data_IF_479402077656
#
_entry.id   IF_479402077656
#
_cell.length_a   1.000
_cell.length_b   1.000
_cell.length_c   1.000
_cell.angle_alpha   90.00
_cell.angle_beta   90.00
_cell.angle_gamma   90.00
#
_symmetry.space_group_name_H-M   'P 1'
#
loop_
_entity.id
_entity.type
_entity.pdbx_description
1 polymer ?
#
# COMPACT_ATOMS: atom_id res chain seq x y z
N UNK A 1 13.60 -14.47 -47.04
CA UNK A 1 12.85 -15.53 -45.30
C UNK A 1 11.58 -14.56 -45.57
N UNK A 2 10.46 -14.75 -45.37
CA UNK A 2 9.60 -13.84 -44.97
C UNK A 2 9.68 -14.22 -43.16
N UNK A 3 9.54 -13.20 -42.45
CA UNK A 3 9.49 -13.41 -41.07
C UNK A 3 7.91 -13.41 -40.90
N UNK A 4 7.94 -14.65 -39.92
CA UNK A 4 6.71 -14.95 -39.53
C UNK A 4 5.85 -14.14 -38.54
N UNK A 5 5.17 -13.22 -39.19
CA UNK A 5 4.55 -11.76 -38.44
C UNK A 5 3.64 -12.79 -37.20
N UNK A 6 3.86 -13.12 -35.95
CA UNK A 6 3.18 -14.28 -35.05
C UNK A 6 2.03 -13.01 -34.86
N UNK A 7 0.80 -13.46 -34.93
CA UNK A 7 -0.80 -12.77 -34.42
C UNK A 7 -0.29 -11.98 -33.53
N UNK A 8 -0.61 -10.41 -33.24
CA UNK A 8 -0.48 -9.42 -32.41
C UNK A 8 -1.39 -10.40 -31.09
N UNK A 9 -0.88 -10.91 -29.69
CA UNK A 9 -1.57 -11.35 -29.15
C UNK A 9 -2.81 -10.05 -28.66
N UNK A 10 -3.94 -10.44 -28.83
CA UNK A 10 -5.07 -9.79 -28.24
C UNK A 10 -5.04 -9.96 -26.70
N UNK A 11 -4.42 -8.83 -26.29
CA UNK A 11 -4.55 -8.66 -24.74
C UNK A 11 -6.31 -7.89 -24.30
N UNK A 12 -7.00 -8.77 -23.43
CA UNK A 12 -7.99 -7.92 -22.77
C UNK A 12 -7.82 -7.11 -21.55
N UNK A 13 -8.48 -6.14 -21.46
CA UNK A 13 -8.47 -5.33 -20.58
C UNK A 13 -8.65 -6.00 -19.01
N UNK A 14 -8.39 -5.94 -17.83
CA UNK A 14 -8.62 -6.29 -16.71
C UNK A 14 -9.00 -5.08 -15.62
N UNK A 15 -7.84 -4.54 -15.44
CA UNK A 15 -7.63 -3.25 -14.34
C UNK A 15 -6.83 -2.33 -14.84
N UNK A 16 -6.94 -0.90 -14.14
CA UNK A 16 -6.21 -0.21 -14.65
C UNK A 16 -5.76 0.48 -12.54
N UNK A 17 -4.66 1.07 -12.83
CA UNK A 17 -4.17 0.97 -11.72
C UNK A 17 -3.60 2.79 -11.64
N UNK A 18 -2.92 3.40 -10.29
CA UNK A 18 -2.01 4.31 -10.18
C UNK A 18 -0.42 4.52 -10.48
N UNK A 19 -0.29 2.85 -9.91
CA UNK A 19 1.04 2.91 -9.83
C UNK A 19 1.31 1.34 -10.50
N UNK A 20 3.03 1.04 -10.78
CA UNK A 20 3.52 0.17 -11.77
C UNK A 20 3.38 -0.95 -9.81
N UNK A 21 3.62 -0.64 -8.77
CA UNK A 21 3.51 -1.58 -7.42
C UNK A 21 2.27 -2.05 -7.13
N UNK A 22 1.15 -1.11 -7.71
CA UNK A 22 -0.64 -1.93 -7.24
C UNK A 22 -0.93 -3.02 -8.39
N UNK A 23 -0.79 -2.21 -9.64
CA UNK A 23 -0.30 -3.17 -11.17
C UNK A 23 -0.28 -4.26 -11.13
N UNK A 24 1.25 -4.62 -9.94
CA UNK A 24 1.66 -6.11 -9.87
C UNK A 24 1.27 -7.15 -8.74
N UNK A 25 0.72 -5.69 -8.00
CA UNK A 25 0.04 -6.51 -6.55
C UNK A 25 -1.23 -7.39 -7.02
N UNK A 26 -1.99 -6.72 -7.95
CA UNK A 26 -3.24 -7.06 -8.46
C UNK A 26 -3.20 -8.09 -9.54
N UNK A 27 -1.71 -8.12 -10.18
CA UNK A 27 -1.35 -9.40 -11.37
C UNK A 27 -1.23 -10.56 -10.01
N UNK A 28 -0.69 -10.47 -9.01
CA UNK A 28 -0.49 -11.39 -8.06
C UNK A 28 -1.62 -11.74 -7.63
N UNK A 29 -2.73 -11.16 -7.20
CA UNK A 29 -4.58 -11.56 -6.69
C UNK A 29 -5.07 -12.21 -7.31
N UNK A 30 -5.11 -12.05 -8.89
CA UNK A 30 -5.99 -11.94 -10.41
C UNK A 30 -6.66 -13.46 -10.10
N UNK A 31 -5.89 -14.94 -9.96
CA UNK A 31 -6.19 -16.38 -9.99
C UNK A 31 -5.01 -16.85 -9.09
N UNK A 32 -5.19 -18.48 -9.13
CA UNK A 32 -4.32 -19.33 -8.27
C UNK A 32 -3.04 -19.21 -8.84
N UNK A 33 -2.91 -18.85 -9.83
CA UNK A 33 -1.58 -19.15 -10.47
C UNK A 33 -0.52 -18.45 -9.96
N UNK A 34 0.92 -19.09 -10.45
CA UNK A 34 1.90 -18.11 -10.01
C UNK A 34 2.64 -17.28 -11.52
N UNK A 35 2.98 -16.36 -11.26
CA UNK A 35 3.66 -15.48 -12.69
C UNK A 35 5.13 -14.72 -12.55
N UNK A 36 5.58 -14.92 -13.48
CA UNK A 36 6.75 -14.60 -13.65
C UNK A 36 7.41 -13.68 -14.64
N UNK A 37 8.21 -13.09 -14.48
CA UNK A 37 8.70 -12.36 -15.75
C UNK A 37 9.14 -12.61 -16.58
N UNK A 38 8.18 -12.77 -17.79
CA UNK A 38 8.83 -13.15 -19.45
C UNK A 38 9.90 -12.19 -20.18
N UNK A 39 9.41 -11.06 -20.15
CA UNK A 39 10.27 -10.00 -20.65
C UNK A 39 9.72 -8.75 -20.26
N UNK A 40 10.54 -7.26 -20.73
CA UNK A 40 9.82 -6.31 -20.44
C UNK A 40 10.20 -5.45 -21.65
N UNK A 41 9.61 -4.25 -22.29
CA UNK A 41 9.96 -4.19 -23.39
C UNK A 41 11.00 -3.15 -23.81
N UNK A 42 11.95 -3.06 -22.49
CA UNK A 42 12.95 -2.19 -22.63
C UNK A 42 12.71 -0.82 -22.38
N UNK A 43 13.97 -0.12 -22.55
CA UNK A 43 13.44 1.67 -22.04
C UNK A 43 12.66 2.33 -22.37
N UNK A 44 12.14 2.08 -24.26
CA UNK A 44 11.60 2.62 -25.27
C UNK A 44 9.64 2.16 -25.02
N UNK A 45 10.00 0.88 -23.99
CA UNK A 45 8.63 0.32 -23.73
C UNK A 45 8.36 0.03 -22.87
N UNK A 46 6.80 0.56 -22.96
CA UNK A 46 5.70 0.80 -21.95
C UNK A 46 5.37 0.12 -20.90
N UNK A 47 5.90 -1.19 -21.04
CA UNK A 47 5.32 -2.83 -20.28
C UNK A 47 5.84 -3.59 -19.84
N UNK A 48 5.81 -4.25 -19.00
CA UNK A 48 5.82 -5.66 -18.32
C UNK A 48 5.30 -6.62 -18.64
N UNK A 49 5.47 -7.93 -19.11
CA UNK A 49 5.11 -9.04 -19.78
C UNK A 49 5.19 -10.30 -18.71
N UNK A 50 4.27 -11.24 -18.50
CA UNK A 50 4.29 -11.92 -17.09
C UNK A 50 3.68 -13.17 -18.05
N UNK A 51 4.30 -14.32 -17.65
CA UNK A 51 4.39 -16.00 -18.14
C UNK A 51 3.39 -16.34 -17.09
N UNK A 52 2.34 -17.34 -17.19
CA UNK A 52 2.14 -18.35 -15.74
C UNK A 52 3.46 -19.77 -15.92
N UNK A 53 3.53 -19.61 -14.51
CA UNK A 53 4.97 -21.06 -14.32
C UNK A 53 4.04 -22.07 -13.67
N UNK A 54 2.23 -21.89 -13.37
CA UNK A 54 2.30 -23.31 -12.82
C UNK A 54 1.83 -24.39 -13.41
N UNK A 55 1.94 -23.78 -14.94
CA UNK A 55 1.86 -24.83 -15.58
C UNK A 55 2.67 -24.99 -17.03
N UNK A 56 2.69 -26.16 -17.75
CA UNK A 56 3.71 -26.73 -18.29
C UNK A 56 3.25 -25.99 -19.73
N UNK A 57 3.76 -25.13 -20.59
CA UNK A 57 4.16 -24.65 -21.73
C UNK A 57 2.47 -23.69 -21.82
N UNK A 58 2.51 -23.10 -20.61
CA UNK A 58 0.89 -21.93 -20.72
C UNK A 58 0.95 -21.27 -21.42
N UNK A 59 0.04 -21.16 -22.19
CA UNK A 59 -0.12 -19.52 -23.22
C UNK A 59 -0.62 -18.89 -22.21
N UNK A 60 -1.14 -18.72 -21.27
CA UNK A 60 -1.56 -17.89 -20.32
C UNK A 60 0.07 -16.65 -20.19
N UNK A 61 -0.74 -15.64 -20.76
CA UNK A 61 0.38 -14.47 -20.18
C UNK A 61 -0.54 -12.82 -19.44
N UNK A 62 0.15 -12.27 -19.44
CA UNK A 62 -0.60 -10.90 -18.79
C UNK A 62 0.68 -10.17 -18.65
N UNK A 63 0.45 -8.68 -19.31
CA UNK A 63 0.95 -6.62 -19.11
C UNK A 63 0.59 -6.38 -18.47
N UNK A 64 1.71 -5.40 -17.85
CA UNK A 64 1.34 -4.29 -17.37
C UNK A 64 1.73 -3.52 -18.10
N UNK A 65 1.09 -2.46 -18.73
CA UNK A 65 1.18 -1.34 -19.52
C UNK A 65 0.99 0.13 -19.14
N UNK A 66 1.75 1.02 -19.18
CA UNK A 66 1.63 2.32 -19.00
C UNK A 66 0.89 3.16 -19.96
N UNK A 67 0.21 3.15 -19.62
CA UNK A 67 -1.17 4.37 -20.64
C UNK A 67 -0.92 5.39 -20.18
N UNK A 68 -0.25 6.20 -21.53
CA UNK A 68 -0.32 7.65 -21.35
C UNK A 68 -1.56 8.25 -22.44
N UNK A 69 -2.24 8.91 -22.28
CA UNK A 69 -3.19 9.64 -22.52
C UNK A 69 -2.45 10.36 -23.33
N UNK A 70 -2.21 10.43 -25.03
CA UNK A 70 -1.37 11.74 -25.41
C UNK A 70 -2.99 12.89 -25.92
N UNK A 71 -2.60 14.25 -25.59
CA UNK A 71 -3.11 15.77 -25.95
C UNK A 71 -3.71 15.76 -24.38
N UNK A 72 -3.68 17.22 -24.02
CA UNK A 72 -3.90 18.05 -22.80
C UNK A 72 -4.09 17.29 -21.97
N UNK A 73 -3.50 18.25 -20.54
CA UNK A 73 -3.78 18.41 -19.91
C UNK A 73 -3.19 17.21 -18.60
N UNK A 74 -2.75 17.37 -17.80
CA UNK A 74 -2.01 16.68 -16.67
C UNK A 74 -2.39 15.71 -16.19
N UNK A 75 -2.88 14.29 -16.74
CA UNK A 75 -3.27 13.48 -16.39
C UNK A 75 -2.43 12.61 -15.55
N UNK A 76 -2.85 11.69 -14.73
CA UNK A 76 -1.92 10.89 -13.65
C UNK A 76 -1.69 9.17 -14.54
N UNK A 77 -0.41 9.18 -14.34
CA UNK A 77 -0.40 7.98 -15.04
C UNK A 77 -0.63 6.60 -14.93
N UNK A 78 -1.82 5.63 -15.75
CA UNK A 78 -2.05 4.81 -15.22
C UNK A 78 -1.12 3.58 -15.91
N UNK A 79 -1.34 2.51 -15.27
CA UNK A 79 -1.09 1.08 -15.59
C UNK A 79 -1.57 0.52 -15.80
N UNK A 80 -2.32 -0.29 -16.94
CA UNK A 80 -3.21 -1.42 -17.13
C UNK A 80 -2.84 -2.65 -17.34
N UNK A 81 -3.64 -3.38 -16.13
CA UNK A 81 -3.46 -4.78 -15.90
C UNK A 81 -4.16 -5.76 -17.44
N UNK A 82 -3.54 -6.17 -18.06
CA UNK A 82 -3.88 -6.94 -19.44
C UNK A 82 -3.70 -8.36 -19.26
N UNK A 83 -4.66 -9.44 -19.89
CA UNK A 83 -4.62 -10.59 -19.21
C UNK A 83 -4.75 -11.35 -21.59
N UNK A 84 -4.10 -12.11 -21.52
CA UNK A 84 -4.75 -13.43 -23.08
C UNK A 84 -3.97 -14.81 -22.61
N UNK A 85 -5.00 -15.32 -23.40
CA UNK A 85 -4.85 -16.53 -23.33
C UNK A 85 -5.13 -17.46 -22.07
N UNK A 86 -5.30 -19.00 -22.17
CA UNK A 86 -6.34 -19.43 -20.98
C UNK A 86 -4.79 -20.50 -20.36
N UNK A 87 -5.08 -20.61 -19.18
CA UNK A 87 -4.02 -21.57 -18.65
C UNK A 87 -4.39 -22.98 -19.24
N UNK A 88 -3.03 -24.12 -19.51
CA UNK A 88 -3.11 -25.08 -19.71
C UNK A 88 -3.15 -26.24 -18.55
N UNK A 89 -3.79 -27.03 -19.07
CA UNK A 89 -3.90 -28.44 -18.09
C UNK A 89 -2.90 -29.21 -17.79
N UNK A 90 -1.93 -28.75 -17.95
CA UNK A 90 -0.87 -29.82 -17.35
C UNK A 90 -0.15 -28.93 -16.30
N UNK A 91 -0.30 -29.51 -14.73
CA UNK A 91 0.64 -28.48 -13.81
C UNK A 91 2.11 -28.51 -13.85
N UNK A 92 3.13 -27.34 -13.81
CA UNK A 92 4.45 -27.47 -13.58
C UNK A 92 4.76 -28.16 -12.18
N UNK A 93 5.86 -28.92 -11.51
CA UNK A 93 6.55 -28.98 -10.68
C UNK A 93 7.42 -27.57 -10.09
N UNK A 94 7.21 -26.41 -11.19
CA UNK A 94 8.40 -25.49 -10.53
C UNK A 94 7.69 -24.57 -9.29
N UNK A 95 8.09 -25.03 -8.44
CA UNK A 95 8.06 -23.81 -7.02
C UNK A 95 8.48 -22.11 -7.10
N UNK A 96 7.79 -21.82 -6.59
CA UNK A 96 8.19 -19.86 -6.68
C UNK A 96 8.93 -20.16 -5.89
N UNK A 97 10.10 -19.14 -6.33
CA UNK A 97 11.02 -18.25 -5.39
C UNK A 97 10.62 -17.04 -5.02
N UNK A 98 10.67 -17.03 -3.06
CA UNK A 98 10.40 -16.11 -2.44
C UNK A 98 8.77 -16.07 -2.27
N UNK A 99 8.24 -15.24 -1.53
CA UNK A 99 6.93 -15.31 -0.99
C UNK A 99 5.87 -14.30 -1.82
N UNK A 100 4.62 -14.70 -2.46
CA UNK A 100 3.75 -13.99 -3.20
C UNK A 100 3.54 -12.62 -3.08
N UNK A 101 3.84 -11.55 -3.21
CA UNK A 101 3.22 -10.50 -3.50
C UNK A 101 2.28 -10.37 -2.57
N UNK A 102 1.25 -10.78 -3.27
CA UNK A 102 -0.63 -10.88 -2.67
C UNK A 102 -0.59 -10.87 -0.66
N UNK A 103 0.74 -11.73 -0.58
CA UNK A 103 0.10 -12.11 0.88
C UNK A 103 1.67 -11.80 1.77
N UNK A 104 2.74 -10.86 1.50
CA UNK A 104 4.02 -10.72 1.30
C UNK A 104 3.96 -9.07 2.09
N UNK A 105 3.08 -8.67 2.21
CA UNK A 105 2.73 -7.24 3.42
C UNK A 105 2.06 -7.90 4.50
N UNK A 106 1.13 -8.73 4.51
CA UNK A 106 0.94 -9.38 5.80
C UNK A 106 1.68 -10.30 6.36
N UNK A 107 2.59 -11.06 5.72
CA UNK A 107 3.74 -11.82 6.19
C UNK A 107 4.65 -10.74 6.70
N UNK A 108 4.96 -9.61 6.38
CA UNK A 108 5.66 -8.73 6.96
C UNK A 108 5.03 -8.20 8.08
N UNK A 109 3.79 -7.74 8.32
CA UNK A 109 3.45 -6.99 9.23
C UNK A 109 3.55 -8.06 10.35
N UNK A 110 3.22 -9.40 10.13
CA UNK A 110 3.10 -10.20 11.53
C UNK A 110 4.75 -10.86 11.82
N UNK A 111 5.45 -10.98 11.11
CA UNK A 111 6.50 -11.06 11.55
C UNK A 111 7.06 -9.74 11.77
N UNK A 112 7.08 -8.81 11.41
CA UNK A 112 7.26 -7.85 12.61
C UNK A 112 6.58 -7.59 13.86
N UNK A 113 5.94 -7.84 13.44
CA UNK A 113 5.10 -7.88 15.03
C UNK A 113 5.35 -8.98 16.04
N UNK A 114 6.53 -9.48 15.82
CA UNK A 114 6.99 -10.59 16.94
C UNK A 114 6.16 -12.12 16.57
N UNK A 115 5.27 -12.30 15.41
CA UNK A 115 4.84 -13.63 15.87
C UNK A 115 6.16 -14.77 14.74
N UNK A 116 5.89 -16.01 15.28
CA UNK A 116 6.63 -16.98 14.81
C UNK A 116 6.08 -17.18 13.59
N UNK A 117 6.91 -18.07 12.80
CA UNK A 117 6.50 -18.34 11.59
C UNK A 117 5.65 -19.53 11.55
N UNK A 118 5.42 -20.39 12.33
CA UNK A 118 4.22 -20.71 12.74
C UNK A 118 2.89 -20.06 13.47
N UNK A 119 2.74 -19.27 14.08
CA UNK A 119 1.61 -18.79 14.21
C UNK A 119 1.36 -17.64 12.74
N UNK A 120 2.51 -17.13 12.40
CA UNK A 120 2.07 -16.36 11.18
C UNK A 120 1.73 -16.85 9.81
N UNK A 121 1.99 -18.56 10.09
CA UNK A 121 1.07 -19.33 8.75
C UNK A 121 -0.31 -19.43 9.31
N UNK A 122 -0.58 -19.40 10.39
CA UNK A 122 -1.69 -20.30 10.84
C UNK A 122 -2.86 -18.96 10.67
N UNK A 123 -2.38 -17.76 11.23
CA UNK A 123 -2.80 -16.11 10.74
C UNK A 123 -3.47 -16.16 9.27
N UNK A 124 -2.36 -15.99 9.00
CA UNK A 124 -2.42 -15.97 7.21
C UNK A 124 -3.46 -17.31 6.50
N UNK A 125 -3.60 -18.34 7.15
CA UNK A 125 -4.60 -19.64 6.50
C UNK A 125 -5.95 -19.19 7.15
N UNK A 126 -6.43 -18.28 8.71
CA UNK A 126 -7.45 -18.21 9.28
C UNK A 126 -7.96 -16.59 8.45
N UNK A 127 -6.69 -15.75 8.01
CA UNK A 127 -7.23 -14.62 7.71
C UNK A 127 -7.96 -14.85 6.17
N UNK A 128 -7.69 -15.93 5.41
CA UNK A 128 -7.68 -16.27 3.99
C UNK A 128 -8.54 -17.72 3.79
N UNK A 129 -9.20 -17.49 4.77
CA UNK A 129 -9.86 -19.42 5.01
C UNK A 129 -10.86 -19.02 3.90
N UNK A 130 -11.81 -18.20 3.55
CA UNK A 130 -12.73 -17.85 2.33
C UNK A 130 -12.26 -17.89 1.16
N UNK A 131 -11.04 -17.30 0.72
CA UNK A 131 -9.94 -16.89 -0.23
C UNK A 131 -9.43 -18.44 -1.10
N UNK A 132 -9.83 -19.57 -1.42
CA UNK A 132 -8.94 -20.33 -1.92
C UNK A 132 -7.89 -19.99 -2.49
N UNK A 133 -8.08 -18.84 -4.09
CA UNK A 133 -7.13 -18.75 -4.76
C UNK A 133 -5.88 -17.71 -3.93
N UNK A 134 -6.11 -17.41 -2.85
CA UNK A 134 -4.84 -17.11 -2.02
C UNK A 134 -4.34 -18.02 -1.02
N UNK A 135 -5.26 -18.81 -0.45
CA UNK A 135 -4.71 -19.94 0.42
C UNK A 135 -3.73 -20.75 0.06
N UNK A 136 -3.76 -21.25 -1.49
CA UNK A 136 -2.90 -21.76 -2.19
C UNK A 136 -1.46 -21.03 -2.75
N UNK A 137 -0.97 -20.16 -2.39
CA UNK A 137 -0.18 -18.82 -2.07
C UNK A 137 0.67 -18.70 -0.65
N UNK A 138 -0.22 -19.22 0.45
CA UNK A 138 0.47 -19.01 1.40
C UNK A 138 2.03 -19.86 1.61
N UNK A 139 2.82 -19.42 2.21
CA UNK A 139 3.91 -19.64 2.24
C UNK A 139 4.24 -20.47 3.10
N UNK A 140 5.60 -21.64 2.91
CA UNK A 140 5.83 -22.78 3.97
C UNK A 140 6.60 -22.06 5.13
N UNK A 141 7.08 -22.98 5.92
CA UNK A 141 7.28 -22.18 7.45
C UNK A 141 8.95 -21.84 7.12
N UNK A 142 9.66 -22.55 6.20
CA UNK A 142 11.16 -22.50 5.67
C UNK A 142 11.02 -21.10 5.01
N UNK A 143 10.23 -20.77 3.97
CA UNK A 143 10.16 -19.31 3.59
C UNK A 143 9.93 -18.38 4.73
N UNK A 144 8.77 -18.82 5.64
CA UNK A 144 8.47 -17.45 6.73
C UNK A 144 9.68 -17.48 7.62
N UNK A 145 10.69 -18.39 7.57
CA UNK A 145 11.84 -18.35 9.10
C UNK A 145 13.17 -17.72 8.26
N UNK A 146 13.18 -17.87 7.05
CA UNK A 146 13.67 -17.37 6.22
C UNK A 146 13.70 -15.34 5.66
N UNK A 147 12.24 -15.50 5.36
CA UNK A 147 11.93 -13.73 5.66
C UNK A 147 11.89 -13.08 6.89
N UNK A 148 11.79 -13.88 8.13
CA UNK A 148 11.99 -13.40 9.07
C UNK A 148 13.64 -12.69 9.81
N UNK A 149 14.21 -14.03 9.08
CA UNK A 149 15.89 -13.43 9.44
C UNK A 149 16.08 -12.25 8.89
N UNK A 150 15.48 -12.10 7.41
CA UNK A 150 15.91 -11.12 6.33
C UNK A 150 15.60 -9.80 7.12
N UNK A 151 13.83 -9.65 7.74
CA UNK A 151 13.72 -8.54 8.33
C UNK A 151 14.38 -8.23 9.69
N UNK A 152 15.02 -8.76 10.42
CA UNK A 152 15.88 -8.87 11.68
C UNK A 152 17.23 -7.91 10.92
N UNK A 153 17.68 -8.49 10.23
CA UNK A 153 18.89 -7.83 9.37
C UNK A 153 18.62 -6.65 9.23
N UNK A 154 17.17 -5.98 8.16
CA UNK A 154 17.32 -5.05 8.09
C UNK A 154 16.98 -3.73 8.62
N UNK A 155 16.00 -4.44 10.18
CA UNK A 155 16.21 -3.44 11.40
C UNK A 155 17.43 -3.31 12.04
N UNK A 156 18.49 -4.26 12.34
CA UNK A 156 19.82 -4.08 12.34
C UNK A 156 20.38 -3.03 11.54
N UNK A 157 20.04 -3.40 10.33
CA UNK A 157 20.98 -2.27 9.53
C UNK A 157 20.77 -1.05 9.63
N UNK A 158 19.22 -0.60 9.50
CA UNK A 158 18.62 0.62 10.22
C UNK A 158 19.24 1.24 11.26
N UNK A 159 18.72 0.51 12.26
CA UNK A 159 19.42 1.30 13.64
C UNK A 159 20.87 1.28 13.37
N UNK A 160 21.61 0.59 12.62
CA UNK A 160 23.21 0.85 12.38
C UNK A 160 23.33 2.30 11.52
N UNK A 161 22.61 2.20 10.69
CA UNK A 161 22.18 3.79 9.61
C UNK A 161 22.09 5.05 10.47
N UNK A 162 21.09 4.59 11.74
CA UNK A 162 20.59 6.42 12.43
C UNK A 162 21.79 6.27 13.87
N UNK A 163 22.08 5.15 13.77
CA UNK A 163 23.37 5.51 14.74
C UNK A 163 24.69 6.85 14.45
N UNK A 164 24.88 5.95 13.06
CA UNK A 164 26.09 6.28 12.47
C UNK A 164 25.92 8.05 11.75
N UNK A 165 24.66 8.84 11.94
CA UNK A 165 24.17 9.90 11.20
C UNK A 165 24.16 10.80 12.62
N UNK A 166 24.33 10.20 13.61
CA UNK A 166 24.62 11.25 14.87
C UNK A 166 25.86 11.87 15.38
N UNK A 167 26.69 11.05 14.61
CA UNK A 167 27.90 11.50 14.73
C UNK A 167 28.83 12.23 13.54
N UNK A 168 28.43 12.41 12.78
CA UNK A 168 28.94 13.56 11.97
C UNK A 168 28.63 14.94 11.56
N UNK A 169 29.09 16.12 12.39
CA UNK A 169 29.37 17.45 12.73
C UNK A 169 30.87 17.24 11.82
N UNK A 170 31.07 18.28 10.79
CA UNK A 170 32.32 18.31 10.45
C UNK A 170 33.09 19.07 11.04
N UNK A 171 34.85 18.53 10.91
CA UNK A 171 35.70 19.04 11.15
C UNK A 171 37.02 19.11 9.78
N UNK A 172 37.06 20.04 9.48
CA UNK A 172 37.99 19.84 8.04
C UNK A 172 38.63 20.95 8.89
N UNK A 173 39.99 20.62 8.97
CA UNK A 173 41.08 21.51 8.61
C UNK A 173 41.94 21.68 9.98
N UNK A 174 42.95 20.91 10.42
CA UNK A 174 44.71 21.03 10.42
C UNK A 174 44.93 22.27 11.52
N UNK A 175 45.49 22.13 12.25
CA UNK A 175 47.25 22.07 12.66
C UNK A 175 47.84 21.26 14.12
N UNK A 176 48.78 20.44 13.97
CA UNK A 176 49.50 20.78 15.05
C UNK A 176 50.23 22.24 15.29
N UNK A 177 50.03 22.11 16.99
CA UNK A 177 51.71 22.59 17.87
C UNK A 177 51.13 22.48 19.49
N UNK A 178 52.21 21.79 20.33
CA UNK A 178 52.16 21.64 21.38
C UNK A 178 52.15 23.35 22.30
N UNK A 179 51.81 22.95 23.55
CA UNK A 179 52.12 24.19 25.24
C UNK A 179 51.07 24.52 25.73
N UNK A 180 51.19 23.65 26.88
CA UNK A 180 51.40 23.54 28.31
C UNK A 180 50.90 25.10 29.07
N UNK A 181 50.44 24.79 30.40
CA UNK A 181 49.98 25.68 31.53
C UNK A 181 48.80 25.72 32.08
N UNK A 182 49.00 24.92 33.22
CA UNK A 182 47.95 25.80 34.18
C UNK A 182 47.04 26.56 34.33
N UNK A 183 46.24 26.60 34.81
CA UNK A 183 45.40 26.14 36.36
C UNK A 183 44.10 26.79 36.52
N UNK A 184 43.48 26.42 36.94
CA UNK A 184 42.34 27.11 38.38
C UNK A 184 41.69 28.45 38.58
N UNK A 185 40.74 28.11 38.43
CA UNK A 185 39.28 28.65 39.61
C UNK A 185 38.70 30.25 39.47
N UNK A 186 37.22 29.68 39.66
CA UNK A 186 36.59 30.47 40.20
C UNK A 186 35.93 32.24 39.56
N UNK A 187 34.53 31.94 39.92
CA UNK A 187 33.58 32.92 40.27
C UNK A 187 33.11 34.07 40.00
N UNK A 188 31.65 34.30 39.68
CA UNK A 188 30.85 35.31 39.59
C UNK A 188 31.13 36.59 38.70
N UNK A 189 30.29 37.42 38.01
CA UNK A 189 28.25 37.56 38.06
C UNK A 189 27.76 38.59 36.85
N UNK A 190 26.99 38.16 36.99
CA UNK A 190 25.98 39.36 36.32
C UNK A 190 26.03 40.00 34.97
N UNK A 191 25.09 39.90 34.61
CA UNK A 191 23.90 40.91 33.68
C UNK A 191 24.41 41.42 32.34
N UNK A 192 23.17 41.35 31.37
CA UNK A 192 21.60 41.63 30.69
C UNK A 192 21.74 41.26 29.71
N UNK A 193 20.70 40.34 29.36
CA UNK A 193 19.31 41.10 29.27
C UNK A 193 19.38 41.63 27.98
N UNK A 194 18.97 40.74 26.36
CA UNK A 194 17.68 41.03 25.63
C UNK A 194 17.10 40.01 25.51
N UNK A 195 15.26 40.09 25.25
CA UNK A 195 14.80 39.28 25.04
C UNK A 195 14.34 39.37 23.00
N UNK A 196 14.74 38.12 22.81
CA UNK A 196 14.30 37.85 21.46
C UNK A 196 12.73 36.98 21.52
N UNK A 197 11.85 37.16 21.15
CA UNK A 197 10.21 36.21 21.25
C UNK A 197 10.99 35.03 20.27
N UNK A 198 10.76 34.01 21.04
CA UNK A 198 10.65 32.96 20.30
C UNK A 198 9.41 32.99 19.70
N UNK A 199 9.02 32.96 18.26
CA UNK A 199 8.20 32.25 17.45
C UNK A 199 7.77 31.27 17.62
N UNK A 200 7.16 30.25 18.49
CA UNK A 200 6.56 29.06 18.19
C UNK A 200 6.02 29.23 17.33
N UNK A 201 5.90 28.83 15.74
CA UNK A 201 5.96 28.49 14.79
C UNK A 201 5.14 27.02 15.28
N UNK A 202 3.77 26.97 15.62
CA UNK A 202 2.94 25.69 15.90
C UNK A 202 2.83 25.26 14.82
N UNK A 203 3.68 24.13 14.39
CA UNK A 203 3.28 23.30 13.17
C UNK A 203 1.81 22.66 13.69
N UNK A 204 0.79 23.57 13.13
CA UNK A 204 -0.32 23.26 12.58
C UNK A 204 -0.06 21.66 11.88
N UNK A 205 -0.55 20.43 13.09
CA UNK A 205 -0.79 19.09 11.99
C UNK A 205 -1.65 19.55 11.21
N UNK A 206 -1.29 19.47 9.72
CA UNK A 206 -2.53 19.48 9.15
C UNK A 206 -3.52 18.48 8.57
N UNK A 207 -4.41 18.90 9.26
CA UNK A 207 -5.59 17.72 9.44
C UNK A 207 -5.57 17.16 8.29
N UNK A 208 -5.12 16.00 8.20
CA UNK A 208 -4.98 15.23 6.89
C UNK A 208 -6.07 14.96 6.24
N UNK A 209 -7.62 14.90 7.00
CA UNK A 209 -8.79 14.75 6.49
C UNK A 209 -9.62 15.69 6.30
N UNK A 210 -8.97 17.01 5.93
CA UNK A 210 -10.09 18.24 6.19
C UNK A 210 -10.60 18.27 4.77
N UNK A 211 -11.90 18.63 5.18
CA UNK A 211 -13.28 18.60 4.27
C UNK A 211 -13.14 18.79 3.08
N UNK A 212 -12.24 20.27 2.51
CA UNK A 212 -12.22 21.07 1.36
C UNK A 212 -11.09 19.81 0.70
N UNK A 213 -10.37 20.32 1.16
CA UNK A 213 -9.10 19.26 0.71
C UNK A 213 -9.58 17.66 -0.02
N UNK A 214 -10.14 17.13 0.64
CA UNK A 214 -10.30 15.58 0.71
C UNK A 214 -12.06 15.81 -0.72
N UNK A 215 -13.16 17.37 -0.27
CA UNK A 215 -13.65 17.21 -1.65
C UNK A 215 -13.01 17.11 -2.85
N UNK A 216 -12.12 18.42 -3.08
CA UNK A 216 -11.32 18.76 -4.45
C UNK A 216 -10.62 17.46 -4.61
N UNK A 217 -9.85 16.85 -3.95
CA UNK A 217 -8.91 15.81 -4.45
C UNK A 217 -10.12 14.21 -4.89
N UNK A 218 -11.15 14.34 -3.74
CA UNK A 218 -11.96 13.07 -4.62
C UNK A 218 -12.72 13.45 -5.20
N UNK A 219 -12.60 14.94 -6.10
CA UNK A 219 -13.51 15.22 -7.12
C UNK A 219 -12.67 15.12 -8.42
N UNK A 220 -11.72 15.45 -8.20
CA UNK A 220 -10.51 15.45 -9.45
C UNK A 220 -9.75 13.85 -9.30
N UNK A 221 -9.99 13.03 -7.94
CA UNK A 221 -9.66 12.04 -8.78
C UNK A 221 -10.35 10.75 -7.62
N UNK A 222 -11.67 10.87 -8.33
CA UNK A 222 -12.94 9.38 -7.91
C UNK A 222 -12.23 8.28 -7.63
N UNK A 223 -10.89 8.02 -8.10
CA UNK A 223 -10.39 6.38 -7.21
C UNK A 223 -9.57 6.30 -6.20
N UNK A 224 -9.05 7.63 -6.15
CA UNK A 224 -8.94 7.82 -4.45
C UNK A 224 -8.83 7.50 -3.28
N UNK A 225 -10.62 6.86 -3.26
CA UNK A 225 -11.11 6.73 -2.13
C UNK A 225 -11.45 5.14 -2.01
N UNK A 226 -10.81 4.74 -3.38
CA UNK A 226 -11.38 2.76 -3.28
C UNK A 226 -10.13 2.06 -2.42
N UNK A 227 -10.74 1.48 -1.71
CA UNK A 227 -10.55 0.25 -0.35
C UNK A 227 -10.17 1.33 0.77
N UNK A 228 -10.72 2.01 0.68
CA UNK A 228 -10.88 2.99 1.73
C UNK A 228 -11.47 2.58 3.04
N UNK A 229 -11.48 2.57 3.90
CA UNK A 229 -12.59 1.91 5.18
C UNK A 229 -13.74 3.46 5.96
N UNK A 230 -14.80 2.86 5.93
CA UNK A 230 -15.75 3.70 6.38
C UNK A 230 -16.42 3.26 6.93
N UNK A 231 -17.34 3.60 8.57
CA UNK A 231 -18.04 2.86 8.97
C UNK A 231 -19.26 3.55 8.40
N UNK A 232 -20.60 2.91 9.14
CA UNK A 232 -22.30 3.25 8.75
C UNK A 232 -22.93 2.75 10.18
N UNK A 233 -23.16 3.50 10.54
CA UNK A 233 -24.06 3.53 12.20
C UNK A 233 -25.86 2.88 11.30
N UNK A 234 -26.07 1.71 12.70
CA UNK A 234 -27.11 1.09 12.69
C UNK A 234 -27.78 1.16 13.67
N UNK A 235 -28.51 1.73 14.38
CA UNK A 235 -29.78 1.69 15.55
C UNK A 235 -29.95 0.17 15.93
N UNK A 236 -29.82 -0.47 16.78
CA UNK A 236 -30.55 -1.56 16.84
C UNK A 236 -30.80 -1.82 18.55
N UNK A 237 -32.07 -2.16 18.65
CA UNK A 237 -33.07 -2.32 19.99
C UNK A 237 -32.12 -3.56 20.50
N UNK A 238 -31.58 -3.51 21.65
CA UNK A 238 -31.26 -4.41 22.63
C UNK A 238 -32.86 -5.23 23.25
N UNK A 239 -32.54 -6.29 22.71
CA UNK A 239 -33.63 -7.14 23.64
C UNK A 239 -33.44 -7.45 24.68
N UNK A 240 -32.86 -7.40 25.57
CA UNK A 240 -32.43 -7.87 27.03
C UNK A 240 -32.78 -6.35 27.83
N UNK A 241 -32.39 -5.32 26.92
CA UNK A 241 -32.38 -3.92 28.08
C UNK A 241 -33.38 -3.02 27.40
N UNK A 242 -34.20 -3.37 26.36
CA UNK A 242 -34.77 -2.92 25.32
C UNK A 242 -34.28 -1.17 25.25
N UNK A 243 -33.02 -1.12 25.12
CA UNK A 243 -32.31 0.18 25.12
C UNK A 243 -31.56 0.34 23.39
N UNK A 244 -32.09 1.52 22.96
CA UNK A 244 -30.99 1.63 21.44
C UNK A 244 -29.65 1.57 21.71
N UNK A 245 -29.35 0.19 20.86
CA UNK A 245 -27.50 0.09 21.11
C UNK A 245 -27.07 0.57 19.54
N UNK A 246 -26.38 1.41 19.51
CA UNK A 246 -25.38 1.84 18.26
C UNK A 246 -24.53 0.92 17.69
N UNK A 247 -24.68 0.32 16.69
CA UNK A 247 -23.66 -0.70 16.16
C UNK A 247 -23.09 -0.18 14.73
N UNK A 248 -21.87 0.10 14.81
CA UNK A 248 -20.95 0.31 13.72
C UNK A 248 -20.65 -0.78 12.79
N UNK A 249 -20.64 -0.65 11.62
CA UNK A 249 -20.97 -1.54 10.43
C UNK A 249 -19.43 -0.78 9.75
N UNK A 250 -18.62 -2.02 9.67
CA UNK A 250 -17.29 -1.35 8.46
C UNK A 250 -17.69 -1.73 7.08
N UNK A 251 -17.22 -0.99 6.20
CA UNK A 251 -17.58 -0.92 4.83
C UNK A 251 -16.65 -0.70 4.29
N UNK A 252 -16.42 -0.73 2.62
CA UNK A 252 -15.40 -0.29 1.74
C UNK A 252 -15.72 0.31 0.82
N UNK A 253 -14.93 1.35 0.37
CA UNK A 253 -15.08 1.73 -1.22
C UNK A 253 -14.77 0.59 -2.29
N UNK A 254 -15.41 0.36 -3.10
CA UNK A 254 -15.44 -0.95 -4.32
C UNK A 254 -14.85 -0.18 -5.27
N UNK A 255 -15.72 1.15 -5.74
CA UNK A 255 -15.42 1.45 -6.84
C UNK A 255 -16.51 2.87 -6.82
N UNK A 256 -16.32 3.19 -8.03
CA UNK A 256 -17.40 4.57 -8.51
C UNK A 256 -17.77 4.99 -9.77
N UNK A 257 -18.84 5.54 -10.35
CA UNK A 257 -19.12 5.69 -11.72
C UNK A 257 -19.14 7.04 -11.52
N UNK A 258 -18.43 7.54 -12.86
CA UNK A 258 -18.49 8.98 -13.37
C UNK A 258 -19.79 8.73 -14.70
N UNK A 259 -20.11 9.39 -14.85
CA UNK A 259 -20.85 9.88 -15.95
C UNK A 259 -21.31 11.60 -16.46
N UNK A 260 -21.26 11.66 -17.79
CA UNK A 260 -21.20 13.16 -18.15
C UNK A 260 -21.67 13.94 -18.17
N UNK A 261 -23.53 13.42 -17.43
CA UNK A 261 -24.90 13.94 -17.31
C UNK A 261 -24.75 13.82 -15.63
N UNK A 262 -24.29 13.42 -15.06
CA UNK A 262 -24.60 12.86 -13.62
C UNK A 262 -23.33 12.91 -12.38
N UNK A 263 -23.54 13.91 -11.22
CA UNK A 263 -22.47 13.56 -10.29
C UNK A 263 -21.83 12.29 -10.24
N UNK A 264 -20.46 11.88 -10.03
CA UNK A 264 -19.84 10.76 -9.66
C UNK A 264 -20.33 10.43 -8.58
N UNK A 265 -20.35 9.29 -7.97
CA UNK A 265 -21.19 8.44 -7.01
C UNK A 265 -20.22 6.94 -6.84
N UNK A 266 -19.88 6.69 -5.66
CA UNK A 266 -18.95 6.00 -5.14
C UNK A 266 -19.76 4.69 -4.66
N UNK A 267 -19.28 3.74 -4.73
CA UNK A 267 -19.88 2.11 -3.95
C UNK A 267 -19.29 1.43 -2.97
N UNK A 268 -19.77 1.57 -1.78
CA UNK A 268 -19.23 1.45 -0.67
C UNK A 268 -20.01 -0.52 -0.47
N UNK A 269 -19.58 -1.26 -0.12
CA UNK A 269 -19.73 -2.78 0.59
C UNK A 269 -19.53 -2.54 2.02
N UNK A 270 -20.45 -2.90 2.79
CA UNK A 270 -20.77 -3.14 4.13
C UNK A 270 -20.41 -4.37 4.20
N UNK A 271 -19.84 -4.95 5.53
CA UNK A 271 -19.58 -6.43 5.87
C UNK A 271 -20.64 -7.14 6.69
N UNK A 272 -22.45 -6.10 6.17
CA UNK A 272 -23.19 -6.58 6.64
C UNK A 272 -23.85 -7.00 4.96
N UNK A 273 -23.02 -7.05 4.06
CA UNK A 273 -23.57 -7.17 2.53
C UNK A 273 -24.18 -6.26 1.69
N UNK A 274 -24.36 -5.68 2.56
CA UNK A 274 -25.05 -3.94 1.90
C UNK A 274 -23.85 -3.32 1.23
N UNK A 275 -24.29 -3.13 -0.40
CA UNK A 275 -24.15 -1.79 -1.17
C UNK A 275 -24.83 -0.68 -1.10
N UNK A 276 -24.31 0.02 -1.21
CA UNK A 276 -24.57 1.57 -0.88
C UNK A 276 -23.36 2.46 -1.82
N UNK A 277 -24.71 3.48 -2.57
CA UNK A 277 -23.94 4.37 -3.42
C UNK A 277 -23.94 6.01 -2.92
N UNK A 278 -22.76 6.65 -2.48
CA UNK A 278 -22.52 8.01 -1.79
C UNK A 278 -22.14 8.55 -3.14
N UNK A 279 -22.84 9.98 -2.95
CA UNK A 279 -22.39 11.48 -3.59
C UNK A 279 -20.88 11.70 -3.00
N UNK A 280 -20.23 12.80 -3.76
CA UNK A 280 -18.99 13.13 -2.92
C UNK A 280 -19.18 13.61 -1.58
N UNK A 281 -20.27 14.61 -1.62
CA UNK A 281 -20.33 15.16 -0.03
C UNK A 281 -20.37 14.32 1.14
N UNK A 282 -21.82 13.34 0.42
CA UNK A 282 -22.03 12.41 1.53
C UNK A 282 -20.67 11.60 1.88
N UNK A 283 -19.62 11.08 1.03
CA UNK A 283 -18.82 9.90 1.49
C UNK A 283 -17.95 10.51 1.73
N UNK A 284 -17.48 11.96 2.09
CA UNK A 284 -16.53 12.83 2.80
C UNK A 284 -16.88 12.74 4.17
N UNK A 285 -18.24 12.98 4.01
CA UNK A 285 -18.59 13.17 5.31
C UNK A 285 -18.86 11.85 6.25
N UNK A 286 -18.83 10.85 5.86
CA UNK A 286 -18.43 9.52 6.30
C UNK A 286 -16.99 9.06 6.29
N UNK A 287 -16.10 9.56 5.77
CA UNK A 287 -14.71 9.42 5.45
C UNK A 287 -14.21 10.35 6.98
N UNK A 288 -14.63 11.49 7.71
CA UNK A 288 -14.02 12.13 8.49
C UNK A 288 -14.91 11.31 9.14
N UNK A 289 -16.14 11.28 9.97
CA UNK A 289 -16.78 10.83 10.59
C UNK A 289 -16.13 9.66 11.28
N UNK A 290 -15.91 8.68 10.67
CA UNK A 290 -14.71 7.60 10.48
C UNK A 290 -13.47 7.70 11.00
N UNK A 291 -13.11 8.76 10.47
CA UNK A 291 -11.47 9.16 11.24
C UNK A 291 -11.58 9.89 12.72
N UNK A 292 -12.57 10.42 12.68
CA UNK A 292 -13.11 11.20 14.24
C UNK A 292 -13.07 9.75 15.38
N UNK A 293 -13.90 8.58 14.56
CA UNK A 293 -13.90 7.46 15.53
C UNK A 293 -12.90 6.51 15.87
N UNK A 294 -11.60 7.11 15.16
CA UNK A 294 -10.08 6.50 15.27
C UNK A 294 -10.16 5.03 14.09
N UNK A 295 -11.10 4.95 13.29
CA UNK A 295 -10.78 4.00 12.26
C UNK A 295 -9.81 4.54 11.02
N UNK A 296 -8.66 3.87 10.88
CA UNK A 296 -7.65 3.91 9.70
C UNK A 296 -8.82 3.47 8.24
N UNK A 297 -9.29 4.97 7.94
CA UNK A 297 -10.29 5.08 6.82
C UNK A 297 -8.91 4.75 5.43
N UNK A 298 -7.15 4.96 5.54
CA UNK A 298 -6.86 4.53 4.12
C UNK A 298 -6.40 2.93 4.30
N UNK A 299 -6.37 2.54 5.36
CA UNK A 299 -5.44 1.22 5.06
C UNK A 299 -4.03 0.87 5.32
N UNK A 300 -3.57 2.36 5.24
CA UNK A 300 -1.75 2.59 5.19
C UNK A 300 -1.95 2.89 6.92
N UNK A 301 -0.63 1.37 7.30
CA UNK A 301 0.21 1.71 8.62
C UNK A 301 0.32 3.12 8.89
N UNK A 302 -0.47 3.47 10.11
CA UNK A 302 -0.52 4.46 10.66
C UNK A 302 1.35 4.77 10.85
N UNK A 303 1.93 5.68 10.41
CA UNK A 303 3.85 5.93 10.45
C UNK A 303 3.59 6.36 12.31
N UNK A 304 3.59 5.64 13.39
CA UNK A 304 4.07 5.81 14.79
C UNK A 304 5.60 6.54 14.51
#
# INVERSE_FOLDING_TARGET
>A
MPRRTSPALSFNHVSAHTSMEDATLALHSLDASLYQIAYNYGATGNGKVYRCVSHCDCPRRLRIVRASKKEDAKTATLYNLETTGDHGTKISNKKRKGIDLSVKGDVDALLAGGSSAKKCRLALQEKYADQPTILAKIPDENMLKNRLTTLRRNEKSVLQTSAAQSGRRSSRGRKEAESDEEEQLDNKEEVEGDGEQEEEEEEEEEDQFDKTKLMDELATLPGRAVFWSILKRRMVVDEKTNSIVTEWITGQVVGWVTSDNAPTKWTVRFSDGEKRRFELKELVDEIRASVDLGLNVTGRPLSL
#
